data_IF_307121653684
#
_entry.id   IF_307121653684
#
_cell.length_a   1.000
_cell.length_b   1.000
_cell.length_c   1.000
_cell.angle_alpha   90.00
_cell.angle_beta   90.00
_cell.angle_gamma   90.00
#
_symmetry.space_group_name_H-M   'P 1'
#
loop_
_entity.id
_entity.type
_entity.pdbx_description
1 polymer ?
#
# COMPACT_ATOMS: atom_id res chain seq x y z
N UNK A 1 15.31 22.10 -6.89
CA UNK A 1 15.23 20.93 -8.25
C UNK A 1 14.17 20.08 -7.19
N UNK A 2 13.05 19.56 -8.50
CA UNK A 2 11.99 18.50 -8.22
C UNK A 2 12.85 16.99 -8.33
N UNK A 3 12.56 16.08 -6.58
CA UNK A 3 12.81 14.73 -7.11
C UNK A 3 11.54 14.22 -6.61
N UNK A 4 11.77 12.42 -6.92
CA UNK A 4 11.03 11.52 -7.42
C UNK A 4 11.53 10.29 -6.51
N UNK A 5 10.20 10.16 -5.87
CA UNK A 5 10.19 8.78 -4.87
C UNK A 5 9.24 7.93 -5.29
N UNK A 6 9.73 6.82 -5.24
CA UNK A 6 8.61 5.22 -5.83
C UNK A 6 8.82 4.69 -4.94
N UNK A 7 7.43 3.95 -4.34
CA UNK A 7 7.80 2.63 -3.42
C UNK A 7 6.38 1.98 -3.81
N UNK A 8 6.93 0.66 -3.45
CA UNK A 8 5.72 -0.40 -3.34
C UNK A 8 5.63 -1.32 -2.27
N UNK A 9 3.96 -1.49 -1.79
CA UNK A 9 3.99 -2.20 -0.50
C UNK A 9 2.01 -2.85 -0.84
N UNK A 10 2.23 -3.63 0.24
CA UNK A 10 0.99 -4.77 -0.17
C UNK A 10 0.41 -4.70 1.02
N UNK A 11 -1.22 -4.68 1.01
CA UNK A 11 -2.19 -5.60 1.94
C UNK A 11 -2.03 -7.07 1.34
N UNK A 12 -2.01 -7.64 2.68
CA UNK A 12 -1.89 -9.53 2.35
C UNK A 12 -3.40 -9.61 2.86
N UNK A 13 -3.85 -10.63 2.35
CA UNK A 13 -5.66 -10.93 2.61
C UNK A 13 -5.21 -12.76 3.32
N UNK A 14 -5.96 -13.24 4.12
CA UNK A 14 -5.93 -14.34 4.68
C UNK A 14 -6.73 -14.58 5.91
N UNK A 15 -8.36 -15.58 4.89
CA UNK A 15 -9.61 -15.61 5.52
C UNK A 15 -10.06 -14.21 5.65
N UNK A 16 -10.40 -13.94 7.15
CA UNK A 16 -11.22 -12.54 7.76
C UNK A 16 -10.24 -11.74 7.94
N UNK A 17 -8.94 -11.75 7.68
CA UNK A 17 -7.35 -10.88 8.31
C UNK A 17 -7.17 -10.09 7.01
N UNK A 18 -6.94 -9.20 7.48
CA UNK A 18 -5.42 -8.30 7.02
C UNK A 18 -4.12 -8.36 8.12
N UNK A 19 -2.68 -8.31 6.60
CA UNK A 19 -1.98 -8.53 7.73
C UNK A 19 -1.12 -6.63 7.45
N UNK A 20 -0.96 -6.47 8.29
CA UNK A 20 -0.85 -4.93 9.04
C UNK A 20 1.02 -4.12 9.38
N UNK A 21 1.68 -3.71 8.96
CA UNK A 21 2.41 -3.24 10.20
C UNK A 21 2.12 -2.25 11.13
N UNK A 22 2.44 -2.36 12.08
CA UNK A 22 2.38 -1.13 13.10
C UNK A 22 4.29 -0.93 13.47
N UNK A 23 4.32 0.34 12.65
CA UNK A 23 5.85 0.62 12.74
C UNK A 23 6.22 1.11 14.15
N UNK A 24 7.85 1.34 14.12
CA UNK A 24 8.32 1.17 14.88
C UNK A 24 8.17 2.57 15.09
N UNK A 25 8.22 3.19 16.95
CA UNK A 25 8.71 4.50 17.42
C UNK A 25 9.54 5.21 17.02
N UNK A 26 10.63 5.11 16.84
CA UNK A 26 11.60 5.40 16.67
C UNK A 26 11.63 5.81 14.86
N UNK A 27 10.81 5.64 14.15
CA UNK A 27 10.51 5.81 13.06
C UNK A 27 10.35 7.60 12.66
N UNK A 28 11.04 8.06 11.78
CA UNK A 28 10.28 9.48 11.41
C UNK A 28 9.17 9.96 10.88
N UNK A 29 8.72 8.61 9.88
CA UNK A 29 7.10 9.31 9.59
C UNK A 29 6.54 8.13 10.09
N UNK A 30 5.19 8.81 10.51
CA UNK A 30 4.42 8.07 10.71
C UNK A 30 4.34 6.77 11.78
N UNK A 31 5.25 7.52 13.22
CA UNK A 31 5.81 6.57 13.88
C UNK A 31 4.61 5.69 14.57
N UNK A 32 4.50 4.58 15.25
CA UNK A 32 3.48 4.06 15.93
C UNK A 32 1.83 3.92 14.93
N UNK A 33 2.04 4.29 13.50
CA UNK A 33 1.11 4.27 13.12
C UNK A 33 0.81 3.27 12.19
N UNK A 34 -0.65 2.67 11.44
CA UNK A 34 -0.58 0.78 10.80
C UNK A 34 -0.05 1.06 8.96
N UNK A 35 0.62 0.37 9.04
CA UNK A 35 0.90 0.71 7.22
C UNK A 35 0.70 -0.88 6.47
N UNK A 36 0.70 -0.74 5.11
CA UNK A 36 1.19 -2.24 4.31
C UNK A 36 2.41 -2.54 4.80
N UNK A 37 2.83 -3.61 4.41
CA UNK A 37 4.33 -3.97 4.41
C UNK A 37 4.84 -3.49 3.22
N UNK A 38 5.72 -2.84 2.98
CA UNK A 38 6.89 -2.43 1.63
C UNK A 38 7.47 -1.52 1.83
N UNK A 39 8.12 -1.22 0.92
CA UNK A 39 9.46 0.41 0.91
C UNK A 39 9.95 0.92 0.05
N UNK A 40 11.11 1.46 -0.46
CA UNK A 40 11.31 1.96 -1.65
C UNK A 40 11.49 1.22 -2.82
N UNK A 41 11.35 1.49 -3.62
CA UNK A 41 11.94 0.50 -5.07
C UNK A 41 13.09 1.44 -5.47
N UNK A 42 13.84 0.43 -5.40
CA UNK A 42 15.76 1.06 -6.13
C UNK A 42 15.46 1.09 -7.69
N UNK A 43 16.37 1.87 -7.62
CA UNK A 43 16.47 2.45 -9.07
C UNK A 43 16.36 1.84 -10.60
N UNK A 44 16.60 0.51 -10.52
CA UNK A 44 16.41 -0.75 -10.98
C UNK A 44 15.01 -1.46 -11.00
N UNK A 45 14.36 -0.74 -10.97
CA UNK A 45 13.09 -1.75 -10.07
C UNK A 45 11.56 -0.90 -10.72
N UNK A 46 11.96 0.53 -10.96
CA UNK A 46 11.25 1.67 -11.42
C UNK A 46 10.38 1.34 -12.57
N UNK A 47 10.59 0.27 -13.33
CA UNK A 47 9.75 -0.27 -14.53
C UNK A 47 9.23 -1.58 -14.21
N UNK A 48 9.48 -2.47 -12.91
CA UNK A 48 8.83 -3.14 -12.42
C UNK A 48 7.94 -2.96 -11.11
N UNK A 49 7.71 -2.50 -10.46
CA UNK A 49 6.96 -1.98 -9.40
C UNK A 49 6.34 -3.71 -8.41
N UNK A 50 5.83 -4.39 -9.20
CA UNK A 50 5.48 -5.61 -8.91
C UNK A 50 6.59 -6.81 -8.39
N UNK A 51 7.93 -6.14 -8.83
CA UNK A 51 9.00 -7.25 -8.54
C UNK A 51 9.50 -6.53 -6.93
N UNK A 52 9.50 -5.00 -6.98
CA UNK A 52 9.96 -4.41 -5.93
C UNK A 52 9.04 -4.79 -5.01
N UNK A 53 7.68 -4.98 -5.10
CA UNK A 53 6.42 -4.68 -3.73
C UNK A 53 6.98 -6.71 -3.70
N UNK A 54 6.85 -7.39 -4.36
CA UNK A 54 7.50 -8.82 -4.05
C UNK A 54 8.86 -9.04 -3.23
N UNK A 55 9.37 -8.43 -3.56
CA UNK A 55 10.80 -8.00 -2.63
C UNK A 55 10.88 -7.76 -1.11
N UNK A 56 10.24 -6.74 -0.89
CA UNK A 56 9.55 -5.74 0.56
C UNK A 56 9.02 -7.14 0.86
N UNK A 57 7.96 -7.55 0.57
CA UNK A 57 6.99 -7.95 1.15
C UNK A 57 7.76 -9.34 1.69
N UNK A 58 9.29 -10.14 1.02
CA UNK A 58 9.82 -11.00 1.32
C UNK A 58 10.69 -10.59 2.30
N UNK A 59 11.52 -9.56 2.34
CA UNK A 59 12.02 -9.21 2.69
C UNK A 59 11.40 -9.24 4.34
N UNK A 60 10.65 -8.01 4.37
CA UNK A 60 9.73 -7.90 5.93
C UNK A 60 8.76 -8.76 6.35
N UNK A 61 8.53 -9.99 5.96
CA UNK A 61 7.25 -10.52 6.29
C UNK A 61 7.95 -12.29 6.24
N UNK A 62 8.83 -12.40 5.25
CA UNK A 62 9.22 -13.86 4.97
C UNK A 62 8.65 -15.11 4.25
N UNK A 63 7.20 -14.33 4.02
CA UNK A 63 6.43 -14.16 2.86
C UNK A 63 7.44 -14.84 1.59
N UNK A 64 7.39 -15.43 0.47
CA UNK A 64 7.79 -15.81 -0.48
C UNK A 64 6.98 -15.48 -1.89
N UNK A 65 7.20 -14.71 -3.30
CA UNK A 65 6.19 -14.75 -4.41
C UNK A 65 5.39 -15.64 -4.52
N UNK A 66 6.09 -17.42 -4.02
CA UNK A 66 5.71 -18.46 -4.36
C UNK A 66 4.29 -18.90 -3.46
N UNK A 67 4.12 -18.18 -2.53
CA UNK A 67 2.76 -18.08 -0.92
C UNK A 67 1.74 -17.06 -1.55
N UNK A 68 2.08 -16.21 -2.49
CA UNK A 68 0.78 -15.13 -2.47
C UNK A 68 0.66 -15.49 -3.31
N UNK A 69 -1.35 -15.42 -4.05
CA UNK A 69 -1.67 -15.63 -5.01
C UNK A 69 -2.49 -14.23 -5.40
N UNK A 70 -3.15 -14.26 -6.25
CA UNK A 70 -3.49 -13.12 -7.12
C UNK A 70 -3.43 -11.43 -7.05
N UNK A 71 -2.06 -11.28 -6.91
CA UNK A 71 -1.66 -9.98 -6.17
C UNK A 71 -1.46 -9.34 -7.47
N UNK A 72 -2.54 -7.92 -7.25
CA UNK A 72 -2.40 -6.97 -8.27
C UNK A 72 -2.90 -5.33 -7.60
N UNK A 73 -2.31 -4.85 -8.51
CA UNK A 73 -2.30 -3.51 -8.00
C UNK A 73 -3.73 -3.07 -8.17
N UNK A 74 -3.50 -2.11 -6.94
CA UNK A 74 -5.19 -1.81 -6.91
C UNK A 74 -5.13 -0.13 -7.21
N UNK A 75 -4.25 0.40 -6.45
CA UNK A 75 -4.04 1.77 -6.06
C UNK A 75 -2.82 2.82 -6.59
N UNK A 76 -2.57 3.53 -7.15
CA UNK A 76 -1.19 4.16 -7.33
C UNK A 76 -1.74 5.67 -6.78
N UNK A 77 -1.11 5.97 -5.56
CA UNK A 77 -1.31 7.52 -5.00
C UNK A 77 -0.28 7.98 -5.18
N UNK A 78 -0.28 9.41 -5.18
CA UNK A 78 0.22 10.66 -6.18
C UNK A 78 0.19 11.64 -4.71
N UNK A 79 1.54 12.48 -4.07
CA UNK A 79 1.70 13.23 -3.22
C UNK A 79 2.83 13.92 -3.46
N UNK A 80 3.23 15.06 -3.37
CA UNK A 80 3.65 16.18 -3.15
C UNK A 80 3.96 16.86 -1.96
N UNK A 81 5.33 16.83 -1.31
CA UNK A 81 6.04 17.15 -0.50
C UNK A 81 6.76 18.06 -0.31
N UNK A 82 7.50 19.50 -0.24
CA UNK A 82 7.94 20.31 -0.65
C UNK A 82 8.21 19.98 -2.11
N UNK A 83 10.03 20.07 -2.30
CA UNK A 83 10.44 19.75 -3.73
C UNK A 83 10.17 18.46 -3.80
N UNK A 84 9.61 17.24 -3.37
CA UNK A 84 9.68 15.37 -3.38
C UNK A 84 7.88 15.55 -4.54
N UNK A 85 8.29 14.67 -5.45
CA UNK A 85 7.00 13.77 -6.00
C UNK A 85 6.81 12.32 -5.56
N UNK A 86 6.34 11.89 -4.76
CA UNK A 86 5.71 10.76 -4.39
C UNK A 86 5.05 10.16 -4.85
N UNK A 87 5.15 8.76 -5.68
CA UNK A 87 4.46 7.86 -6.36
C UNK A 87 4.41 6.54 -5.35
N UNK A 88 3.35 6.13 -4.89
CA UNK A 88 2.70 4.92 -4.00
C UNK A 88 1.99 3.74 -5.15
N UNK A 89 2.83 2.59 -5.37
CA UNK A 89 2.29 1.89 -5.77
C UNK A 89 1.54 0.77 -4.64
N UNK A 90 0.58 0.62 -4.69
CA UNK A 90 -0.60 -0.33 -3.81
C UNK A 90 -1.32 -1.38 -4.13
N UNK A 91 -0.77 -2.64 -3.82
CA UNK A 91 -0.86 -4.06 -4.33
C UNK A 91 -1.64 -4.71 -3.21
N UNK A 92 -2.87 -5.44 -3.74
CA UNK A 92 -3.69 -6.57 -3.21
C UNK A 92 -3.35 -7.70 -2.79
N UNK A 93 -3.58 -8.98 -2.60
CA UNK A 93 -3.18 -9.86 -2.78
C UNK A 93 -3.77 -11.11 -1.55
N UNK A 94 -3.32 -12.33 -1.58
CA UNK A 94 -3.83 -13.30 -0.76
C UNK A 94 -2.88 -14.32 -0.53
N UNK A 95 -2.89 -14.53 0.75
CA UNK A 95 -1.81 -16.27 1.53
C UNK A 95 -2.22 -16.56 2.17
N UNK A 96 -2.13 -17.88 2.42
CA UNK A 96 -2.37 -19.04 3.61
C UNK A 96 -1.69 -19.03 4.51
N UNK A 97 -0.15 -17.87 4.65
CA UNK A 97 0.57 -17.95 5.50
C UNK A 97 0.50 -17.34 6.81
N UNK A 98 0.58 -17.89 7.85
CA UNK A 98 0.15 -17.62 9.32
C UNK A 98 1.45 -17.09 9.92
N UNK A 99 2.63 -17.70 9.75
CA UNK A 99 4.08 -17.29 10.46
C UNK A 99 4.70 -16.05 9.85
N UNK A 100 4.94 -15.27 10.66
CA UNK A 100 5.82 -14.35 9.94
C UNK A 100 7.15 -14.17 11.04
N UNK A 101 8.15 -13.47 10.07
CA UNK A 101 9.55 -13.06 10.37
C UNK A 101 9.22 -11.88 11.32
N UNK A 102 10.54 -12.20 11.70
CA UNK A 102 10.56 -10.39 12.98
C UNK A 102 10.88 -9.50 11.58
N UNK A 103 10.63 -8.11 12.03
CA UNK A 103 10.54 -6.94 10.69
C UNK A 103 11.23 -6.08 11.55
N UNK A 104 12.10 -5.36 11.30
CA UNK A 104 13.00 -3.98 11.53
C UNK A 104 12.11 -2.96 11.49
N UNK A 105 11.26 -2.74 10.90
CA UNK A 105 10.30 -1.28 10.08
C UNK A 105 9.82 -1.12 11.42
N UNK A 106 9.08 -2.68 11.97
CA UNK A 106 8.03 -2.72 12.65
C UNK A 106 7.70 -4.11 13.36
N UNK A 107 6.28 -3.83 13.61
CA UNK A 107 5.75 -5.08 14.44
C UNK A 107 4.52 -5.97 13.21
N UNK A 108 4.28 -7.02 13.11
CA UNK A 108 3.64 -7.51 11.98
C UNK A 108 2.30 -8.30 12.60
N UNK A 109 1.16 -8.06 12.13
CA UNK A 109 -0.06 -8.30 12.90
C UNK A 109 -1.10 -8.96 11.71
N UNK A 110 -1.73 -10.20 12.08
CA UNK A 110 -2.83 -10.06 11.40
C UNK A 110 -4.02 -9.73 12.07
N UNK A 111 -4.65 -8.64 11.29
CA UNK A 111 -5.56 -7.95 12.12
C UNK A 111 -7.25 -8.45 11.43
N UNK A 112 -7.75 -8.81 12.63
CA UNK A 112 -9.50 -8.93 11.51
C UNK A 112 -9.85 -7.41 10.59
N UNK A 113 -10.42 -8.13 9.55
CA UNK A 113 -11.20 -6.79 8.74
C UNK A 113 -11.74 -6.18 9.75
N UNK A 114 -12.97 -6.17 10.03
CA UNK A 114 -14.05 -5.96 11.04
C UNK A 114 -13.70 -5.04 12.19
N UNK A 115 -12.20 -5.07 12.89
CA UNK A 115 -11.57 -4.53 13.47
C UNK A 115 -10.36 -3.17 13.07
N UNK A 116 -10.35 -3.85 11.66
CA UNK A 116 -9.66 -2.64 11.02
C UNK A 116 -9.39 -0.80 11.22
N UNK A 117 -10.46 -0.39 11.39
CA UNK A 117 -10.57 0.91 11.46
C UNK A 117 -10.73 1.67 12.99
N UNK A 118 -10.58 0.37 13.81
CA UNK A 118 -10.11 0.68 15.05
C UNK A 118 -8.45 1.03 15.62
N UNK A 119 -7.81 1.12 14.38
CA UNK A 119 -6.25 1.33 14.17
C UNK A 119 -5.90 2.93 13.72
N UNK A 120 -5.07 3.45 14.38
CA UNK A 120 -4.31 4.75 13.58
C UNK A 120 -3.79 4.36 12.49
N UNK A 121 -4.45 4.75 11.03
CA UNK A 121 -3.48 5.09 10.03
C UNK A 121 -3.28 6.75 9.82
N UNK A 122 -2.68 6.73 8.39
CA UNK A 122 -2.51 8.27 7.74
C UNK A 122 -3.90 8.25 6.96
N UNK A 123 -4.34 9.53 6.72
CA UNK A 123 -5.24 10.07 6.30
C UNK A 123 -5.78 9.25 4.86
N UNK A 124 -4.63 9.12 3.88
CA UNK A 124 -4.34 8.20 2.92
C UNK A 124 -4.81 7.38 3.21
N UNK A 125 -4.39 6.31 4.00
CA UNK A 125 -4.26 5.06 4.09
C UNK A 125 -5.90 4.28 4.24
N UNK A 126 -6.18 4.87 5.20
CA UNK A 126 -7.34 5.21 5.61
C UNK A 126 -8.30 4.97 4.90
N UNK A 127 -8.75 6.64 4.10
CA UNK A 127 -9.19 6.36 3.07
C UNK A 127 -9.40 5.36 2.10
N UNK A 128 -7.71 4.89 1.20
CA UNK A 128 -7.94 3.94 0.81
C UNK A 128 -8.43 2.53 0.96
N UNK A 129 -8.09 2.18 2.53
CA UNK A 129 -8.84 0.64 3.22
C UNK A 129 -10.23 0.67 3.15
N UNK A 130 -11.15 1.91 3.16
CA UNK A 130 -12.23 2.84 3.42
C UNK A 130 -12.96 2.23 1.99
N UNK A 131 -12.63 2.90 0.98
CA UNK A 131 -12.52 2.82 -0.60
C UNK A 131 -12.51 1.12 -0.97
N UNK A 132 -11.20 0.63 -0.62
CA UNK A 132 -11.26 -0.88 -0.83
C UNK A 132 -12.86 -1.97 -0.44
N UNK A 133 -12.80 -1.70 1.03
CA UNK A 133 -13.84 -2.46 1.61
C UNK A 133 -15.00 -2.11 1.27
N UNK A 134 -15.69 -1.17 0.76
CA UNK A 134 -16.55 -0.51 0.97
C UNK A 134 -16.97 -0.60 -1.07
N UNK A 135 -16.57 -1.15 -1.36
CA UNK A 135 -16.75 -1.45 -3.17
C UNK A 135 -15.61 -1.60 -4.36
N UNK A 136 -14.74 -1.18 -3.64
CA UNK A 136 -13.16 -1.25 -4.63
C UNK A 136 -12.47 -2.17 -4.88
N UNK A 137 -13.11 -3.31 -3.73
CA UNK A 137 -12.56 -4.85 -3.92
C UNK A 137 -13.46 -5.37 -4.88
N UNK A 138 -14.36 -5.05 -4.98
CA UNK A 138 -15.44 -5.61 -6.60
C UNK A 138 -14.96 -5.18 -8.16
N UNK A 139 -13.86 -4.05 -7.83
CA UNK A 139 -13.69 -3.17 -8.70
C UNK A 139 -11.95 -3.42 -9.38
N UNK A 140 -11.83 -4.77 -10.34
CA UNK A 140 -10.27 -4.81 -10.69
C UNK A 140 -9.38 -3.68 -11.30
N UNK A 141 -10.11 -2.91 -11.36
CA UNK A 141 -8.84 -1.45 -11.99
C UNK A 141 -8.64 -1.14 -10.91
N UNK A 142 -7.95 -0.52 -11.66
CA UNK A 142 -6.56 0.72 -10.88
C UNK A 142 -7.40 1.62 -10.36
N UNK A 143 -6.94 2.05 -9.01
CA UNK A 143 -7.63 3.59 -8.71
C UNK A 143 -6.03 4.56 -8.62
N UNK A 144 -6.32 5.68 -9.22
CA UNK A 144 -5.28 6.99 -8.68
C UNK A 144 -5.97 7.61 -8.09
N UNK A 145 -5.17 8.17 -6.83
CA UNK A 145 -5.36 9.07 -5.91
C UNK A 145 -4.52 10.19 -5.99
N UNK A 146 -4.98 10.88 -5.77
CA UNK A 146 -4.05 12.52 -5.74
C UNK A 146 -3.87 13.32 -4.08
N UNK A 147 -3.53 12.71 -3.46
CA UNK A 147 -3.05 13.23 -2.07
C UNK A 147 -3.21 15.30 -1.76
N UNK A 148 -4.19 15.85 -1.48
CA UNK A 148 -4.14 17.56 -1.75
C UNK A 148 -4.43 17.79 -0.66
N UNK A 149 -4.24 18.99 0.32
CA UNK A 149 -4.33 19.94 1.45
C UNK A 149 -5.08 21.23 1.40
N UNK A 150 -6.66 20.98 0.61
CA UNK A 150 -7.19 22.21 0.87
C UNK A 150 -7.65 22.75 2.02
N UNK A 151 -7.28 24.11 2.23
CA UNK A 151 -7.28 24.47 3.67
C UNK A 151 -6.34 24.11 4.57
N UNK A 152 -5.86 23.25 4.18
CA UNK A 152 -4.46 22.49 4.96
C UNK A 152 -5.54 20.94 5.84
N UNK A 153 -6.56 20.82 5.04
CA UNK A 153 -7.31 19.21 5.34
C UNK A 153 -6.52 18.48 4.58
N UNK A 154 -5.84 16.93 4.62
CA UNK A 154 -5.92 16.25 4.06
C UNK A 154 -7.23 15.62 3.38
N UNK A 155 -6.75 15.60 1.69
CA UNK A 155 -8.06 15.14 1.02
C UNK A 155 -7.58 14.06 -0.20
N UNK A 156 -8.24 12.69 -0.22
CA UNK A 156 -7.76 12.52 -1.76
C UNK A 156 -9.11 12.13 -2.15
N UNK A 157 -9.27 11.93 -3.35
CA UNK A 157 -10.04 11.25 -4.41
C UNK A 157 -9.93 10.30 -5.33
N UNK A 158 -10.43 9.13 -5.60
CA UNK A 158 -9.79 7.99 -5.93
C UNK A 158 -10.71 7.78 -7.52
N UNK A 159 -9.77 7.98 -8.45
CA UNK A 159 -10.32 7.71 -9.94
C UNK A 159 -9.93 6.47 -10.49
N UNK A 160 -10.97 5.29 -11.44
CA UNK A 160 -10.47 4.79 -11.71
C UNK A 160 -9.57 4.62 -13.08
N UNK A 161 -8.51 3.99 -13.38
CA UNK A 161 -8.07 3.96 -14.71
C UNK A 161 -9.20 3.49 -16.18
N UNK A 162 -9.51 4.31 -16.73
CA UNK A 162 -9.76 2.97 -18.11
C UNK A 162 -8.91 3.30 -18.91
N UNK A 163 -8.80 2.19 -19.69
CA UNK A 163 -7.98 1.81 -21.01
C UNK A 163 -8.58 2.87 -21.98
N UNK A 164 -7.35 3.51 -22.67
CA UNK A 164 -7.89 4.25 -23.98
C UNK A 164 -8.63 3.29 -25.01
N UNK A 165 -9.51 3.98 -25.47
CA UNK A 165 -10.02 3.18 -26.49
C UNK A 165 -9.62 2.73 -27.39
N UNK A 166 -9.57 1.67 -28.44
CA UNK A 166 -8.71 1.27 -29.17
C UNK A 166 -9.21 2.21 -30.58
N UNK A 167 -7.84 3.00 -31.04
CA UNK A 167 -8.53 3.22 -32.08
C UNK A 167 -8.44 2.65 -33.36
N UNK A 168 -10.22 2.93 -33.96
CA UNK A 168 -10.42 2.06 -35.19
C UNK A 168 -9.84 2.39 -36.55
#
# INVERSE_FOLDING_TARGET
MMTLRNTAGAYLLRDDKILLMRRSLDKRLNPGQWAPVGGHMEAHEFERPKEACLREIQEETGITPAEIRDLGLRYLLIRQEGGRISLQYVYFGYTDKKTLQACEEGELFWVPVADLFDREFPVEKETMLRHYFTGGAADNRVHVGLLTYPDGIATIDWQPLTPMPEQA
#
